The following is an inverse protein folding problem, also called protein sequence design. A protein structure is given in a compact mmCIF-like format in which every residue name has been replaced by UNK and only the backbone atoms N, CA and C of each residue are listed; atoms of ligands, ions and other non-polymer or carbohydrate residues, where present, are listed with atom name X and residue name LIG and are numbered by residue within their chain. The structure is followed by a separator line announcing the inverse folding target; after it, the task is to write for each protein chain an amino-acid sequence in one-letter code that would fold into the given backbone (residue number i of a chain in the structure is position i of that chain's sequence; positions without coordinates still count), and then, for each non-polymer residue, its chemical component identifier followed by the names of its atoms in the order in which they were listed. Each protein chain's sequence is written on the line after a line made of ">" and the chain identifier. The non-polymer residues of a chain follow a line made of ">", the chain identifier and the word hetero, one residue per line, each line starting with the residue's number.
data_IF_059989141399
#
_entry.id   IF_059989141399
#
_cell.length_a   1.000
_cell.length_b   1.000
_cell.length_c   1.000
_cell.angle_alpha   90.00
_cell.angle_beta   90.00
_cell.angle_gamma   90.00
#
_symmetry.space_group_name_H-M   'P 1'
#
loop_
_entity.id
_entity.type
_entity.pdbx_description
1 polymer ?
#
# COMPACT_ATOMS: atom_id res chain seq x y z
N UNK A 1 14.20 -6.27 21.53
CA UNK A 1 12.73 -5.89 21.46
C UNK A 1 12.40 -4.66 20.64
N UNK A 2 12.43 -3.72 19.91
CA UNK A 2 12.71 -2.99 19.13
C UNK A 2 13.53 -3.39 17.53
N UNK A 3 14.63 -3.73 17.97
CA UNK A 3 15.28 -4.34 16.73
C UNK A 3 14.48 -5.93 16.03
N UNK A 4 13.86 -6.72 16.82
CA UNK A 4 13.25 -7.70 16.88
C UNK A 4 11.83 -7.33 15.92
N UNK A 5 10.82 -5.83 16.12
CA UNK A 5 9.80 -5.53 15.53
C UNK A 5 9.80 -5.03 14.53
N UNK A 6 11.74 -4.35 13.98
CA UNK A 6 11.79 -3.98 12.48
C UNK A 6 11.93 -4.81 11.99
N UNK A 7 12.76 -5.88 12.13
CA UNK A 7 13.33 -7.22 11.78
C UNK A 7 11.58 -7.71 11.09
N UNK A 8 10.65 -7.69 11.76
CA UNK A 8 9.38 -8.56 11.46
C UNK A 8 8.41 -7.62 10.70
N UNK A 9 8.82 -6.42 10.62
CA UNK A 9 8.25 -5.36 9.42
C UNK A 9 8.77 -5.68 8.22
N UNK A 10 10.11 -5.75 8.54
CA UNK A 10 10.89 -5.73 7.11
C UNK A 10 10.73 -7.28 6.39
N UNK A 11 10.38 -8.21 7.01
CA UNK A 11 10.03 -9.87 6.93
C UNK A 11 8.65 -9.94 6.01
N UNK A 12 7.55 -9.15 7.08
CA UNK A 12 6.29 -8.49 6.18
C UNK A 12 7.02 -8.26 5.31
N UNK A 13 6.08 -7.16 5.05
CA UNK A 13 7.08 -6.06 3.77
C UNK A 13 7.24 -6.92 2.59
N UNK A 14 8.64 -7.23 2.69
CA UNK A 14 9.53 -8.56 1.34
C UNK A 14 8.21 -9.91 1.01
N UNK A 15 7.46 -10.19 1.97
CA UNK A 15 6.57 -11.36 1.72
C UNK A 15 5.37 -10.45 0.85
N UNK A 16 5.17 -9.30 1.33
CA UNK A 16 4.41 -8.73 0.17
C UNK A 16 4.76 -8.36 -1.25
N UNK A 17 6.10 -7.60 -1.46
CA UNK A 17 6.60 -7.95 -2.44
C UNK A 17 6.79 -8.92 -3.30
N UNK A 18 7.01 -10.36 -2.84
CA UNK A 18 6.97 -11.23 -3.52
C UNK A 18 5.67 -11.71 -3.74
N UNK A 19 4.64 -11.59 -2.90
CA UNK A 19 2.91 -12.04 -3.44
C UNK A 19 2.66 -11.05 -4.52
N UNK A 20 2.84 -9.66 -4.81
CA UNK A 20 2.49 -8.68 -5.73
C UNK A 20 3.06 -9.14 -7.17
N UNK A 21 4.28 -9.07 -6.47
CA UNK A 21 5.00 -9.72 -8.01
C UNK A 21 4.39 -10.79 -8.39
N UNK A 22 4.11 -12.21 -7.93
CA UNK A 22 3.44 -13.46 -8.57
C UNK A 22 2.22 -13.31 -8.81
N UNK A 23 1.45 -12.17 -8.57
CA UNK A 23 0.22 -11.78 -8.93
C UNK A 23 -0.14 -10.65 -10.09
N UNK A 24 1.17 -10.81 -10.79
CA UNK A 24 0.42 -9.36 -11.81
C UNK A 24 0.51 -10.82 -13.04
N UNK A 25 -0.59 -10.52 -13.58
CA UNK A 25 -1.17 -10.80 -14.63
C UNK A 25 -2.43 -12.13 -14.74
N UNK A 26 -2.76 -13.31 -15.72
CA UNK A 26 -3.74 -13.97 -15.42
C UNK A 26 -4.18 -14.73 -14.63
N UNK A 27 -3.52 -14.52 -13.53
CA UNK A 27 -3.71 -15.54 -12.57
C UNK A 27 -3.96 -14.72 -11.32
N UNK A 28 -4.47 -13.38 -11.29
CA UNK A 28 -5.24 -12.46 -10.36
C UNK A 28 -6.79 -13.31 -10.05
N UNK A 29 -6.92 -13.94 -10.82
CA UNK A 29 -8.45 -14.40 -10.68
C UNK A 29 -8.52 -15.74 -9.56
N UNK A 30 -7.24 -16.12 -9.50
CA UNK A 30 -6.95 -17.29 -9.23
C UNK A 30 -6.43 -17.46 -7.99
N UNK A 31 -5.86 -16.44 -7.78
CA UNK A 31 -4.96 -16.02 -6.42
C UNK A 31 -5.48 -14.57 -5.60
N UNK A 32 -6.98 -14.66 -5.59
CA UNK A 32 -8.18 -13.26 -5.25
C UNK A 32 -7.60 -13.41 -4.23
N UNK A 33 -8.52 -15.08 -3.75
CA UNK A 33 -8.53 -14.94 -2.06
C UNK A 33 -7.15 -14.79 -1.13
N UNK A 34 -6.26 -15.44 -1.48
CA UNK A 34 -4.83 -15.48 -0.90
C UNK A 34 -4.32 -13.53 -1.15
N UNK A 35 -4.15 -13.14 -2.00
CA UNK A 35 -3.83 -11.81 -1.88
C UNK A 35 -5.04 -10.62 -1.37
N UNK A 36 -6.27 -10.96 -0.65
CA UNK A 36 -7.11 -10.10 0.40
C UNK A 36 -6.82 -10.73 1.21
N UNK A 37 -6.92 -11.87 1.80
CA UNK A 37 -5.92 -12.11 3.23
C UNK A 37 -4.90 -11.97 3.43
N UNK A 38 -3.65 -11.86 2.60
CA UNK A 38 -2.24 -11.08 3.16
C UNK A 38 -2.46 -9.73 2.76
N UNK A 39 -3.11 -9.02 2.28
CA UNK A 39 -3.23 -7.32 2.30
C UNK A 39 -4.19 -7.05 3.52
N UNK A 40 -4.87 -8.08 3.75
CA UNK A 40 -6.07 -7.21 5.26
C UNK A 40 -4.59 -7.63 6.25
N UNK A 41 -4.31 -8.57 6.58
CA UNK A 41 -2.87 -9.22 7.14
C UNK A 41 -2.17 -7.63 7.01
N UNK A 42 -1.49 -7.08 6.63
CA UNK A 42 -0.11 -6.52 6.00
C UNK A 42 -1.22 -5.03 6.63
N UNK A 43 -2.26 -4.44 6.14
CA UNK A 43 -2.98 -3.28 6.34
C UNK A 43 -3.37 -3.34 7.69
N UNK A 44 -3.85 -4.17 8.42
CA UNK A 44 -4.00 -4.80 10.08
C UNK A 44 -2.79 -5.18 10.72
N UNK A 45 -2.17 -5.52 10.98
CA UNK A 45 -1.15 -6.31 11.67
C UNK A 45 0.52 -5.06 11.60
N UNK A 46 0.60 -4.29 10.42
CA UNK A 46 2.00 -3.74 10.04
C UNK A 46 1.48 -2.27 10.28
N UNK A 47 0.16 -1.85 9.44
CA UNK A 47 0.02 -0.33 9.36
C UNK A 47 -0.84 0.01 10.96
N UNK A 48 -1.79 -1.00 11.27
CA UNK A 48 -2.78 -0.83 12.24
C UNK A 48 -4.02 -0.31 11.73
N UNK A 49 -4.08 -0.56 10.65
CA UNK A 49 -5.78 0.14 9.70
C UNK A 49 -6.85 -0.50 10.37
N UNK A 50 -7.68 0.09 10.52
CA UNK A 50 -8.93 -0.91 11.05
C UNK A 50 -10.23 -0.78 9.95
N UNK A 51 -11.05 -1.43 10.08
CA UNK A 51 -12.10 -1.08 8.91
C UNK A 51 -12.80 -0.08 9.24
N UNK A 52 -12.84 0.24 10.00
CA UNK A 52 -13.68 2.09 10.55
C UNK A 52 -12.61 3.08 10.27
N UNK A 53 -11.39 2.95 9.79
CA UNK A 53 -10.66 4.17 9.78
C UNK A 53 -11.18 5.17 8.04
N UNK A 54 -11.28 6.00 8.38
CA UNK A 54 -11.34 6.79 7.12
C UNK A 54 -9.90 7.29 6.62
N UNK A 55 -9.83 7.94 5.44
CA UNK A 55 -9.06 8.04 4.33
C UNK A 55 -7.43 8.52 5.46
N UNK A 56 -7.42 10.02 6.13
CA UNK A 56 -6.93 10.41 6.69
C UNK A 56 -6.44 9.50 7.84
N UNK A 57 -6.98 9.20 8.38
CA UNK A 57 -6.43 7.93 9.48
C UNK A 57 -5.76 6.95 9.00
N UNK A 58 -6.20 6.87 7.84
CA UNK A 58 -4.72 5.59 7.01
C UNK A 58 -4.05 6.14 6.79
N UNK A 59 -4.01 7.36 5.93
CA UNK A 59 -2.71 8.63 6.15
C UNK A 59 -1.65 8.53 6.80
N UNK A 60 -2.50 8.62 7.61
CA UNK A 60 -1.37 8.98 8.90
C UNK A 60 -0.67 7.77 9.64
N UNK A 61 -1.51 6.38 9.97
CA UNK A 61 -0.70 5.23 9.86
C UNK A 61 0.12 5.06 9.28
N UNK A 62 0.30 4.93 7.69
CA UNK A 62 1.34 4.90 6.76
C UNK A 62 2.20 5.38 6.67
N UNK A 63 2.15 6.90 7.67
CA UNK A 63 3.16 7.96 7.50
C UNK A 63 4.21 7.87 9.04
N UNK A 64 3.33 7.24 9.96
CA UNK A 64 4.31 6.95 10.82
C UNK A 64 5.22 5.62 11.13
N UNK A 65 5.02 5.09 9.99
CA UNK A 65 6.02 4.09 9.67
C UNK A 65 7.30 4.84 8.86
N UNK A 66 7.31 6.29 8.41
CA UNK A 66 8.22 6.62 7.46
C UNK A 66 9.48 6.75 8.27
N UNK A 67 9.47 7.10 9.85
CA UNK A 67 10.59 6.59 10.21
C UNK A 67 11.09 5.27 10.36
N UNK A 68 10.37 4.36 10.23
CA UNK A 68 10.97 3.13 10.26
C UNK A 68 11.14 2.30 9.00
N UNK A 69 10.52 3.04 8.22
CA UNK A 69 10.60 1.90 6.56
C UNK A 69 11.25 3.62 5.46
N UNK A 70 11.92 2.71 4.41
CA UNK A 70 12.26 3.51 3.18
C UNK A 70 11.12 3.63 2.30
N UNK A 71 11.24 4.49 1.34
CA UNK A 71 10.23 5.21 0.82
C UNK A 71 9.37 3.75 -0.10
N UNK A 72 10.65 3.16 -1.36
CA UNK A 72 9.97 2.00 -1.16
C UNK A 72 9.11 1.08 -1.03
N UNK A 73 9.35 1.04 0.34
CA UNK A 73 8.55 0.32 1.94
C UNK A 73 7.57 0.49 1.68
N UNK A 74 7.28 2.28 2.02
CA UNK A 74 6.20 2.83 1.86
C UNK A 74 5.20 2.92 1.00
N UNK A 75 5.92 3.09 -0.49
CA UNK A 75 5.22 2.78 -1.71
C UNK A 75 4.47 1.69 -2.03
N UNK A 76 5.18 0.77 -1.16
CA UNK A 76 3.89 -1.00 -1.11
C UNK A 76 3.27 -0.66 -0.48
N UNK A 77 2.96 -0.42 0.92
CA UNK A 77 1.89 0.00 1.68
C UNK A 77 0.91 0.53 1.02
N UNK A 78 1.22 1.64 0.02
CA UNK A 78 -0.08 2.56 -0.67
C UNK A 78 -0.13 1.74 -1.88
N UNK A 79 0.44 0.47 -2.40
CA UNK A 79 0.33 -0.48 -2.92
C UNK A 79 -1.03 -1.61 -3.26
N UNK A 80 -0.93 -1.97 -1.43
CA UNK A 80 -1.78 -2.50 -0.63
C UNK A 80 -2.94 -1.96 -0.63
N UNK A 81 -2.95 -0.81 -0.34
CA UNK A 81 -4.36 -0.18 -0.46
C UNK A 81 -4.90 0.44 -1.64
N UNK A 82 -4.53 0.18 -2.29
CA UNK A 82 -4.60 0.30 -3.90
C UNK A 82 -5.49 -0.93 -4.29
N UNK A 83 -4.79 -2.07 -4.18
CA UNK A 83 -5.76 -3.55 -4.12
C UNK A 83 -6.38 -3.29 -3.80
N UNK A 84 -6.69 -3.44 -2.39
CA UNK A 84 -7.64 -3.34 -1.07
C UNK A 84 -9.02 -2.54 -1.65
N UNK A 85 -8.61 -1.05 -1.96
CA UNK A 85 -9.71 -0.70 -2.46
C UNK A 85 -10.48 -0.99 -3.90
N UNK A 86 -9.16 -1.05 -4.92
CA UNK A 86 -10.13 -2.34 -6.32
C UNK A 86 -10.83 -3.45 -5.88
N UNK A 87 -9.95 -4.56 -4.24
CA UNK A 87 -11.19 -5.53 -4.32
C UNK A 87 -12.65 -5.09 -3.96
N UNK A 88 -12.71 -3.90 -3.00
CA UNK A 88 -13.83 -3.72 -1.99
C UNK A 88 -14.43 -3.25 -3.05
N UNK A 89 -13.95 -2.53 -3.97
CA UNK A 89 -14.58 -0.98 -4.35
C UNK A 89 -14.92 0.36 -3.56
N UNK A 90 -13.80 0.40 -2.55
CA UNK A 90 -14.05 1.08 -1.24
C UNK A 90 -13.19 2.39 -1.43
N UNK A 91 -13.58 3.49 -2.09
CA UNK A 91 -13.04 4.54 -2.61
C UNK A 91 -11.81 5.42 -1.03
N UNK A 92 -12.38 5.09 -0.02
CA UNK A 92 -11.53 5.74 1.07
C UNK A 92 -10.16 5.34 0.81
N UNK A 93 -9.69 3.24 0.53
CA UNK A 93 -8.27 3.15 0.40
C UNK A 93 -7.99 3.28 -0.53
N UNK A 94 -8.59 4.08 -1.74
CA UNK A 94 -8.11 4.52 -2.98
C UNK A 94 -7.37 5.63 -2.35
N UNK A 95 -8.26 6.83 -2.43
CA UNK A 95 -7.79 8.01 -1.38
C UNK A 95 -6.52 7.94 -0.48
N UNK A 96 -6.80 7.14 0.55
CA UNK A 96 -5.87 7.06 1.19
C UNK A 96 -4.07 6.80 0.40
N UNK A 97 -4.01 5.67 -0.33
CA UNK A 97 -3.32 5.63 -1.37
C UNK A 97 -2.32 6.35 -2.56
N UNK A 98 -3.74 7.19 -2.59
CA UNK A 98 -3.65 8.45 -3.61
C UNK A 98 -2.70 9.38 -3.29
N UNK A 99 -2.93 10.03 -1.85
CA UNK A 99 -1.92 10.82 -1.14
C UNK A 99 -1.37 10.51 -0.63
N UNK A 100 -0.68 9.14 -0.25
CA UNK A 100 0.47 8.74 -0.21
C UNK A 100 0.99 8.52 -1.12
N UNK A 101 0.64 8.59 -2.24
CA UNK A 101 1.55 8.25 -3.62
C UNK A 101 2.35 9.77 -3.83
N UNK A 102 1.20 11.09 -3.48
CA UNK A 102 1.13 12.20 -4.04
C UNK A 102 2.76 12.50 -2.86
N UNK A 103 2.72 12.53 -1.93
CA UNK A 103 3.31 13.07 -0.54
C UNK A 103 4.98 12.24 -1.01
N UNK A 104 5.15 11.15 -1.15
CA UNK A 104 6.24 10.40 -1.56
C UNK A 104 6.49 10.80 -3.07
N UNK A 105 5.87 11.47 -4.04
CA UNK A 105 6.55 11.65 -5.26
C UNK A 105 7.53 13.07 -4.76
N UNK A 106 6.51 14.00 -3.75
CA UNK A 106 6.90 15.57 -3.35
C UNK A 106 8.64 14.97 -3.01
N UNK A 107 8.86 14.13 -2.66
CA UNK A 107 9.82 13.88 -1.67
C UNK A 107 11.16 13.18 -2.03
N UNK A 108 10.49 12.13 -2.67
CA UNK A 108 11.84 11.41 -3.60
C UNK A 108 11.12 11.64 -5.53
N UNK A 109 11.60 12.46 -5.57
CA UNK A 109 11.49 12.50 -7.16
C UNK A 109 12.40 12.13 -7.53
N UNK A 110 13.48 11.35 -7.42
CA UNK A 110 14.57 9.99 -8.04
C UNK A 110 14.10 8.66 -8.07
N UNK A 111 13.51 8.15 -7.33
CA UNK A 111 13.06 6.70 -7.28
C UNK A 111 11.82 6.35 -7.83
N UNK A 112 11.92 5.41 -8.78
CA UNK A 112 10.59 5.16 -9.66
C UNK A 112 9.28 6.14 -9.68
N UNK A 113 9.92 7.21 -9.91
CA UNK A 113 8.56 8.60 -9.91
C UNK A 113 8.07 8.31 -11.47
N UNK A 114 8.74 7.64 -12.16
CA UNK A 114 7.45 7.44 -13.56
C UNK A 114 6.81 6.54 -13.79
N UNK A 115 6.98 5.20 -12.88
CA UNK A 115 5.70 4.27 -12.31
C UNK A 115 5.11 4.77 -11.30
N UNK A 116 5.49 5.48 -10.47
CA UNK A 116 4.80 6.23 -9.19
C UNK A 116 3.56 7.37 -9.88
N UNK A 117 3.49 8.33 -10.82
CA UNK A 117 3.29 9.25 -11.59
C UNK A 117 2.22 8.11 -12.23
N UNK A 118 2.43 6.80 -12.97
CA UNK A 118 1.36 6.44 -13.59
C UNK A 118 0.51 5.81 -12.67
N UNK A 119 0.65 5.47 -11.66
CA UNK A 119 -0.08 5.31 -10.41
C UNK A 119 -1.18 6.14 -9.78
N UNK A 120 -0.46 7.41 -9.75
CA UNK A 120 -1.11 8.59 -9.55
C UNK A 120 -2.30 8.93 -10.76
N UNK A 121 -1.68 8.92 -11.82
CA UNK A 121 -2.86 9.24 -12.65
C UNK A 121 -4.11 7.87 -12.91
N UNK A 122 -3.61 6.67 -12.72
CA UNK A 122 -4.60 6.17 -12.58
C UNK A 122 -5.74 5.72 -11.56
N UNK A 123 -4.94 6.52 -10.40
CA UNK A 123 -6.17 6.58 -9.05
C UNK A 123 -6.90 7.75 -9.26
N UNK A 124 -6.41 8.59 -9.93
CA UNK A 124 -6.83 10.20 -10.37
C UNK A 124 -8.22 9.94 -11.15
N UNK A 125 -7.85 9.14 -12.28
CA UNK A 125 -8.76 8.48 -12.99
C UNK A 125 -10.51 7.77 -12.34
N UNK A 126 -9.74 7.04 -11.47
CA UNK A 126 -10.58 6.05 -11.11
C UNK A 126 -11.55 6.81 -9.71
N UNK A 127 -10.99 8.10 -9.35
CA UNK A 127 -11.68 8.76 -8.18
C UNK A 127 -12.54 9.83 -9.18
N UNK A 128 -12.20 10.25 -10.37
CA UNK A 128 -12.79 10.95 -10.80
C UNK A 128 -13.81 11.20 -11.53
N UNK A 129 -14.49 10.13 -11.45
CA UNK A 129 -16.33 9.26 -11.60
C UNK A 129 -17.07 9.96 -10.32
#
# INVERSE_FOLDING_TARGET
>A
MLQDKKDYIKRLVKDLEKLMIRISGLDWIKYREELVTSVDKYLGEIVGIDPDDDADEMILKVFDLSSKLRYNEIELLADALTVKGKIESNHKFLVAALEVYKRIEQVDVMTFSMVRQQKIEELEIMLGD
#
